data_IF_533931200488
#
_entry.id   IF_533931200488
#
_cell.length_a   1.000
_cell.length_b   1.000
_cell.length_c   1.000
_cell.angle_alpha   90.00
_cell.angle_beta   90.00
_cell.angle_gamma   90.00
#
_symmetry.space_group_name_H-M   'P 1'
#
loop_
_entity.id
_entity.type
_entity.pdbx_description
1 polymer ?
#
# COMPACT_ATOMS: atom_id res chain seq x y z
N UNK A 1 -22.06 3.15 -24.41
CA UNK A 1 -21.33 2.30 -23.15
C UNK A 1 -20.64 0.62 -23.81
N UNK A 2 -19.94 0.51 -24.36
CA UNK A 2 -19.26 -0.31 -25.23
C UNK A 2 -17.47 -0.21 -24.70
N UNK A 3 -17.58 1.48 -24.01
CA UNK A 3 -16.21 1.56 -23.88
C UNK A 3 -15.97 1.95 -22.21
N UNK A 4 -16.79 1.04 -21.48
CA UNK A 4 -16.16 1.22 -19.90
C UNK A 4 -15.30 -0.60 -19.74
N UNK A 5 -14.65 0.00 -20.84
CA UNK A 5 -13.56 -1.25 -20.80
C UNK A 5 -12.12 -1.10 -19.82
N UNK A 6 -11.59 -2.09 -19.30
CA UNK A 6 -10.74 -1.77 -18.60
C UNK A 6 -9.34 -1.93 -19.74
N UNK A 7 -8.71 -0.91 -20.04
CA UNK A 7 -7.42 -0.44 -20.73
C UNK A 7 -6.55 -0.56 -19.16
N UNK A 8 -5.81 -1.95 -19.52
CA UNK A 8 -4.97 -2.18 -17.94
C UNK A 8 -5.25 -2.79 -17.01
N UNK A 9 -6.73 -3.13 -17.12
CA UNK A 9 -7.07 -3.40 -15.55
C UNK A 9 -7.48 -2.04 -15.02
N UNK A 10 -7.99 -1.36 -15.30
CA UNK A 10 -8.21 0.29 -14.66
C UNK A 10 -9.87 0.67 -15.22
N UNK A 11 -10.35 1.04 -14.16
CA UNK A 11 -11.52 1.71 -14.77
C UNK A 11 -11.39 3.35 -15.12
N UNK A 12 -11.44 3.41 -15.68
CA UNK A 12 -11.27 5.10 -16.08
C UNK A 12 -12.79 5.62 -16.49
N UNK A 13 -12.95 6.13 -15.24
CA UNK A 13 -14.10 7.06 -15.55
C UNK A 13 -14.39 8.48 -16.83
N UNK A 14 -15.05 8.16 -17.92
CA UNK A 14 -15.03 8.87 -19.17
C UNK A 14 -15.07 9.97 -18.62
N UNK A 15 -14.54 11.37 -19.14
CA UNK A 15 -14.71 12.73 -18.67
C UNK A 15 -16.01 13.12 -18.97
N UNK A 16 -17.00 13.69 -18.50
CA UNK A 16 -17.91 14.00 -18.25
C UNK A 16 -19.06 13.21 -17.91
N UNK A 17 -18.76 12.01 -17.74
CA UNK A 17 -19.68 11.08 -16.80
C UNK A 17 -20.56 11.87 -15.60
N UNK A 18 -21.80 11.70 -15.66
CA UNK A 18 -22.86 11.86 -14.72
C UNK A 18 -22.70 10.87 -13.87
N UNK A 19 -22.00 10.61 -12.95
CA UNK A 19 -22.06 9.80 -11.46
C UNK A 19 -23.34 9.60 -10.60
N UNK A 20 -24.10 10.97 -10.69
CA UNK A 20 -25.48 11.09 -9.97
C UNK A 20 -26.29 10.07 -11.44
N UNK A 21 -26.16 10.15 -11.69
CA UNK A 21 -26.80 9.39 -12.52
C UNK A 21 -27.38 7.48 -12.15
N UNK A 22 -28.78 7.67 -12.10
CA UNK A 22 -28.85 6.55 -10.94
C UNK A 22 -28.66 5.20 -11.75
N UNK A 23 -28.99 5.18 -13.46
CA UNK A 23 -29.22 4.07 -14.20
C UNK A 23 -27.62 3.48 -14.83
N UNK A 24 -26.72 4.87 -14.63
CA UNK A 24 -25.20 4.34 -15.17
C UNK A 24 -25.13 3.44 -13.33
N UNK A 25 -25.70 3.97 -12.20
CA UNK A 25 -24.75 3.22 -11.06
C UNK A 25 -25.31 1.51 -10.88
N UNK A 26 -26.99 1.49 -11.19
CA UNK A 26 -27.04 0.14 -11.68
C UNK A 26 -26.41 -0.49 -12.36
N UNK A 27 -26.07 -0.23 -14.14
CA UNK A 27 -25.31 -0.85 -14.52
C UNK A 27 -23.73 -1.57 -13.57
N UNK A 28 -23.32 0.05 -13.53
CA UNK A 28 -22.41 -0.46 -12.84
C UNK A 28 -22.14 -1.71 -11.59
N UNK A 29 -23.15 -1.66 -10.16
CA UNK A 29 -23.80 -2.84 -10.03
C UNK A 29 -23.69 -4.01 -10.53
N UNK A 30 -24.59 -4.16 -11.76
CA UNK A 30 -24.91 -5.01 -12.65
C UNK A 30 -23.55 -5.79 -13.06
N UNK A 31 -22.51 -5.43 -13.87
CA UNK A 31 -20.98 -5.57 -14.41
C UNK A 31 -20.41 -6.11 -13.04
N UNK A 32 -20.28 -5.43 -12.44
CA UNK A 32 -19.53 -5.84 -11.10
C UNK A 32 -19.76 -7.46 -10.52
N UNK A 33 -21.12 -7.09 -10.35
CA UNK A 33 -21.66 -8.90 -9.84
C UNK A 33 -21.47 -9.98 -10.91
N UNK A 34 -21.61 -9.73 -12.15
CA UNK A 34 -21.10 -10.43 -13.11
C UNK A 34 -19.65 -10.94 -13.46
N UNK A 35 -18.81 -9.96 -12.87
CA UNK A 35 -17.01 -9.98 -13.17
C UNK A 35 -16.84 -11.10 -11.74
N UNK A 36 -17.45 -10.80 -10.64
CA UNK A 36 -17.64 -11.61 -9.53
C UNK A 36 -17.81 -12.84 -9.86
N UNK A 37 -19.34 -13.27 -9.99
CA UNK A 37 -19.18 -14.35 -10.67
C UNK A 37 -18.60 -15.17 -11.49
N UNK A 38 -17.61 -14.69 -12.41
CA UNK A 38 -17.21 -15.29 -13.31
C UNK A 38 -15.79 -15.50 -12.49
N UNK A 39 -14.83 -14.73 -11.33
CA UNK A 39 -14.21 -15.34 -11.09
C UNK A 39 -14.48 -16.07 -9.65
N UNK A 40 -15.51 -15.83 -8.97
CA UNK A 40 -15.79 -16.34 -7.81
C UNK A 40 -15.09 -15.22 -6.31
N UNK A 41 -15.40 -16.26 -5.44
CA UNK A 41 -15.64 -15.27 -3.99
C UNK A 41 -14.07 -15.08 -3.99
N UNK A 42 -13.30 -14.01 -3.61
CA UNK A 42 -11.87 -14.27 -2.62
C UNK A 42 -11.80 -13.75 -1.04
N UNK A 43 -11.54 -14.76 -0.52
CA UNK A 43 -10.87 -14.44 1.30
C UNK A 43 -9.48 -14.30 1.48
N UNK A 44 -9.40 -12.93 2.44
CA UNK A 44 -7.85 -12.77 2.52
C UNK A 44 -8.37 -13.09 3.86
N UNK A 45 -7.04 -13.47 4.52
CA UNK A 45 -6.51 -13.26 5.85
C UNK A 45 -6.46 -12.23 6.40
N UNK A 46 -7.39 -11.54 7.80
CA UNK A 46 -7.71 -9.93 8.36
C UNK A 46 -6.11 -9.38 8.45
N UNK A 47 -5.08 -9.97 8.69
CA UNK A 47 -3.68 -9.47 9.21
C UNK A 47 -3.22 -8.95 8.00
N UNK A 48 -3.71 -9.32 6.66
CA UNK A 48 -3.33 -9.10 5.37
C UNK A 48 -3.98 -7.58 5.08
N UNK A 49 -5.08 -7.50 5.39
CA UNK A 49 -6.45 -6.42 5.05
C UNK A 49 -5.85 -4.99 6.29
N UNK A 50 -5.87 -5.67 6.99
CA UNK A 50 -5.03 -4.59 7.81
C UNK A 50 -3.51 -3.60 7.48
N UNK A 51 -3.00 -4.30 6.71
CA UNK A 51 -1.81 -3.58 6.33
C UNK A 51 -1.76 -2.51 5.15
N UNK A 52 -1.56 -1.43 5.80
CA UNK A 52 -1.66 -0.15 5.10
C UNK A 52 -0.12 0.80 4.59
N UNK A 53 0.70 0.18 4.89
CA UNK A 53 1.85 1.02 4.90
C UNK A 53 3.00 -0.12 4.97
N UNK A 54 3.31 -0.59 3.95
CA UNK A 54 4.45 -1.44 3.61
C UNK A 54 6.16 -0.63 3.60
N UNK A 55 7.03 -1.46 3.67
CA UNK A 55 8.42 -1.20 3.13
C UNK A 55 9.31 -1.72 2.82
N UNK A 56 10.39 -1.59 1.85
CA UNK A 56 11.41 -2.37 1.16
C UNK A 56 12.48 -2.05 1.73
N UNK A 57 13.49 -2.72 2.39
CA UNK A 57 14.67 -2.86 2.37
C UNK A 57 15.75 -3.88 1.60
N UNK A 58 17.01 -3.46 1.05
CA UNK A 58 17.72 -4.13 0.73
C UNK A 58 18.11 -4.77 2.34
N UNK A 59 18.75 -6.07 1.84
CA UNK A 59 19.47 -6.99 3.17
C UNK A 59 20.75 -5.86 3.48
N UNK A 60 21.59 -5.13 2.73
CA UNK A 60 22.75 -4.83 3.17
C UNK A 60 22.24 -2.93 3.20
N UNK A 61 21.26 -2.46 3.21
CA UNK A 61 21.12 -1.31 3.37
C UNK A 61 21.55 -0.83 4.48
N UNK A 62 22.21 1.04 4.76
CA UNK A 62 23.02 1.55 5.83
C UNK A 62 21.96 1.56 7.22
N UNK A 63 20.41 1.36 7.06
CA UNK A 63 19.30 1.44 7.69
C UNK A 63 19.11 0.37 8.62
N UNK A 64 19.62 -0.94 7.79
CA UNK A 64 19.42 -2.34 8.61
C UNK A 64 20.87 -2.94 8.82
N UNK A 65 21.58 -2.94 7.76
CA UNK A 65 23.16 -2.91 8.60
C UNK A 65 24.16 -2.07 8.50
N UNK A 66 25.31 -1.59 9.71
CA UNK A 66 26.36 -1.30 10.07
C UNK A 66 27.79 -1.18 10.02
N UNK A 67 28.09 -0.93 8.47
CA UNK A 67 29.34 -1.61 7.88
C UNK A 67 30.66 -1.58 8.93
N UNK A 68 30.48 -0.31 9.37
CA UNK A 68 31.73 0.10 9.85
C UNK A 68 31.86 -1.15 11.47
N UNK A 69 30.62 -1.03 12.47
CA UNK A 69 30.89 -1.91 13.13
C UNK A 69 30.29 -3.56 12.91
N UNK A 70 29.88 -3.90 12.03
CA UNK A 70 29.46 -4.96 11.42
C UNK A 70 27.92 -5.77 11.92
N UNK A 71 27.36 -4.61 12.16
CA UNK A 71 25.89 -4.63 13.41
C UNK A 71 24.75 -4.39 12.49
N UNK A 72 23.92 -5.77 12.64
CA UNK A 72 22.33 -5.34 12.34
C UNK A 72 21.50 -5.21 13.24
N UNK A 73 20.58 -3.79 12.49
CA UNK A 73 20.14 -2.93 13.13
C UNK A 73 18.94 -3.15 12.83
N UNK A 74 18.13 -4.18 12.81
CA UNK A 74 16.57 -4.42 12.42
C UNK A 74 15.46 -3.39 13.23
N UNK A 75 15.78 -3.15 14.70
CA UNK A 75 15.11 -2.39 15.87
C UNK A 75 14.92 -1.53 15.59
N UNK A 76 16.26 -0.58 15.71
CA UNK A 76 16.65 0.43 15.19
C UNK A 76 15.71 1.41 13.48
N UNK A 77 15.71 0.23 12.91
CA UNK A 77 15.25 0.13 11.59
C UNK A 77 13.54 0.27 11.48
N UNK A 78 12.91 -0.49 12.06
CA UNK A 78 11.55 -0.42 12.84
C UNK A 78 11.00 0.75 13.80
N UNK A 79 12.14 1.11 14.65
CA UNK A 79 11.60 2.36 15.71
C UNK A 79 11.89 3.45 14.63
N UNK A 80 12.56 3.98 13.67
CA UNK A 80 12.62 4.69 12.56
C UNK A 80 11.05 5.02 12.18
N UNK A 81 10.95 3.70 11.61
CA UNK A 81 9.84 3.59 10.79
C UNK A 81 8.46 4.04 11.78
N UNK A 82 8.18 3.50 12.88
CA UNK A 82 7.16 4.22 14.02
C UNK A 82 7.06 5.80 13.63
N UNK A 83 8.92 6.17 13.99
CA UNK A 83 8.76 8.16 14.48
C UNK A 83 8.30 8.40 13.46
N UNK A 84 9.06 8.13 12.34
CA UNK A 84 8.46 8.89 10.55
C UNK A 84 6.99 8.49 10.10
N UNK A 85 6.95 7.14 9.88
CA UNK A 85 5.40 6.75 9.50
C UNK A 85 4.74 6.23 10.42
N UNK A 86 4.49 6.11 11.24
CA UNK A 86 3.63 5.60 12.55
C UNK A 86 3.78 4.12 12.14
N UNK A 87 4.73 3.44 12.35
CA UNK A 87 5.12 1.97 11.95
C UNK A 87 4.96 1.68 10.77
N UNK A 88 5.81 0.37 10.41
CA UNK A 88 4.93 -0.73 8.94
C UNK A 88 4.10 -1.39 9.45
N UNK A 89 3.28 -1.41 8.49
CA UNK A 89 2.76 -3.10 8.72
C UNK A 89 3.55 -4.16 7.99
N UNK A 90 4.33 -4.22 6.83
CA UNK A 90 4.88 -5.14 6.36
C UNK A 90 6.06 -4.21 5.81
N UNK A 91 7.15 -5.84 5.99
CA UNK A 91 8.42 -5.04 5.13
C UNK A 91 8.71 -6.20 4.43
N UNK A 92 9.08 -5.97 3.15
CA UNK A 92 9.86 -6.70 1.78
C UNK A 92 11.31 -6.68 1.85
N UNK A 93 11.58 -7.67 2.52
CA UNK A 93 13.21 -7.92 2.34
C UNK A 93 14.08 -8.23 0.88
N UNK A 94 14.43 -7.44 0.52
CA UNK A 94 15.24 -7.40 -1.02
C UNK A 94 16.81 -8.32 -0.69
N UNK A 95 17.06 -9.01 -1.31
CA UNK A 95 18.61 -9.61 -0.75
C UNK A 95 19.47 -8.44 -2.42
N UNK A 96 18.39 -7.38 -2.99
CA UNK A 96 19.32 -7.01 -3.90
C UNK A 96 19.42 -7.63 -5.00
N UNK A 97 19.89 -6.81 -7.10
CA UNK A 97 19.83 -7.43 -7.88
C UNK A 97 21.03 -8.51 -7.49
N UNK A 98 20.66 -9.82 -7.18
CA UNK A 98 22.01 -10.94 -7.36
C UNK A 98 22.71 -10.55 -9.18
N UNK A 99 23.46 -11.15 -9.18
CA UNK A 99 24.05 -11.25 -10.46
C UNK A 99 24.26 -10.15 -10.81
N UNK A 100 25.30 -9.03 -10.05
CA UNK A 100 25.54 -7.56 -11.16
C UNK A 100 26.78 -8.27 -11.91
N UNK A 101 26.74 -9.39 -12.18
CA UNK A 101 27.97 -10.25 -13.06
C UNK A 101 29.55 -10.16 -12.57
N UNK A 102 28.96 -10.01 -10.89
CA UNK A 102 30.13 -10.35 -9.58
C UNK A 102 30.99 -11.68 -9.74
N UNK A 103 29.64 -12.87 -9.29
CA UNK A 103 30.02 -14.02 -8.87
C UNK A 103 29.26 -14.84 -9.54
N UNK A 104 28.70 -16.20 -9.29
CA UNK A 104 27.79 -17.52 -9.49
C UNK A 104 26.71 -17.17 -8.11
N UNK A 105 26.90 -16.54 -7.48
CA UNK A 105 25.35 -16.28 -5.88
C UNK A 105 24.15 -15.93 -7.01
N UNK A 106 23.24 -16.75 -6.83
CA UNK A 106 21.58 -16.71 -6.95
C UNK A 106 21.04 -15.55 -5.37
N UNK A 107 19.97 -15.39 -5.98
CA UNK A 107 18.70 -14.59 -4.78
C UNK A 107 18.71 -15.16 -3.28
N UNK A 108 18.75 -16.20 -3.51
CA UNK A 108 18.76 -17.29 -2.18
C UNK A 108 20.18 -17.58 -1.44
N UNK A 109 21.38 -17.75 -2.41
CA UNK A 109 22.92 -17.78 -1.87
C UNK A 109 22.85 -16.38 -0.95
N UNK A 110 22.42 -15.11 -1.76
CA UNK A 110 23.13 -14.19 -0.83
C UNK A 110 21.82 -14.36 0.64
N UNK A 111 20.74 -14.69 0.72
CA UNK A 111 20.22 -14.82 2.14
C UNK A 111 21.17 -15.73 2.71
N UNK A 112 21.71 -16.45 2.36
CA UNK A 112 22.66 -17.76 2.88
C UNK A 112 23.75 -17.07 3.74
N UNK A 113 24.21 -16.09 2.69
CA UNK A 113 25.79 -15.43 2.80
C UNK A 113 25.38 -14.01 4.12
N UNK A 114 24.32 -13.93 4.41
CA UNK A 114 24.24 -12.57 5.44
C UNK A 114 25.24 -13.15 6.59
N UNK A 115 25.74 -12.03 7.22
CA UNK A 115 26.22 -12.42 8.51
C UNK A 115 25.75 -13.07 9.57
N UNK A 116 25.62 -14.30 10.00
CA UNK A 116 25.03 -14.79 10.63
C UNK A 116 24.24 -15.80 9.78
N UNK A 117 24.06 -15.89 8.77
CA UNK A 117 23.50 -16.76 7.86
C UNK A 117 21.79 -16.70 8.13
N UNK A 118 21.23 -17.46 7.74
CA UNK A 118 19.93 -17.74 7.84
C UNK A 118 18.98 -17.55 9.58
N UNK A 119 20.16 -17.92 10.29
CA UNK A 119 19.79 -17.63 11.51
C UNK A 119 19.70 -15.96 11.79
N UNK A 120 19.94 -15.37 11.21
CA UNK A 120 20.15 -14.05 11.55
C UNK A 120 18.76 -13.38 10.65
N UNK A 121 18.38 -14.00 9.43
CA UNK A 121 17.09 -13.79 8.56
C UNK A 121 16.02 -14.20 9.61
N UNK A 122 15.96 -15.33 10.35
CA UNK A 122 15.19 -15.82 11.02
C UNK A 122 14.68 -14.95 12.40
N UNK A 123 16.11 -14.99 13.30
CA UNK A 123 15.72 -13.45 13.50
C UNK A 123 15.38 -11.91 13.77
N UNK A 124 15.46 -11.51 12.29
CA UNK A 124 15.03 -10.34 11.60
C UNK A 124 13.15 -10.38 11.85
N UNK A 125 13.07 -11.87 11.37
CA UNK A 125 11.47 -12.30 10.77
C UNK A 125 11.04 -12.06 12.42
N UNK A 126 11.59 -12.89 13.15
CA UNK A 126 11.20 -12.65 14.46
C UNK A 126 11.36 -11.41 15.71
N UNK A 127 11.55 -10.44 15.45
CA UNK A 127 11.66 -9.21 15.67
C UNK A 127 10.26 -8.42 15.18
N UNK A 128 10.46 -8.63 13.64
CA UNK A 128 9.27 -8.05 12.94
C UNK A 128 7.82 -8.54 13.76
N UNK A 129 7.53 -9.77 13.69
CA UNK A 129 6.62 -10.56 14.06
C UNK A 129 6.25 -9.88 15.70
N UNK A 130 7.42 -9.82 16.75
CA UNK A 130 6.87 -9.24 17.70
C UNK A 130 6.25 -7.96 17.77
N UNK A 131 6.62 -7.36 16.73
CA UNK A 131 5.86 -5.88 16.58
C UNK A 131 4.78 -5.56 15.91
N UNK A 132 4.60 -6.67 15.42
CA UNK A 132 2.88 -7.01 14.39
C UNK A 132 3.24 -6.20 13.16
N UNK A 133 4.34 -6.53 12.39
CA UNK A 133 4.98 -6.36 10.87
C UNK A 133 5.40 -8.05 10.54
N UNK A 134 4.85 -7.98 9.36
CA UNK A 134 4.91 -8.40 8.38
C UNK A 134 5.67 -9.16 7.39
N UNK A 135 6.46 -10.06 7.11
CA UNK A 135 7.49 -9.92 6.30
C UNK A 135 7.36 -10.95 5.01
N UNK A 136 7.72 -10.45 4.05
CA UNK A 136 8.36 -11.11 2.66
C UNK A 136 9.48 -10.87 1.85
N UNK A 137 10.13 -12.55 1.83
CA UNK A 137 10.68 -12.48 1.10
C UNK A 137 10.76 -12.28 -0.19
N UNK A 138 11.73 -12.05 -0.93
CA UNK A 138 11.50 -11.65 -2.80
C UNK A 138 12.35 -12.56 -3.50
N UNK A 139 11.15 -12.88 -4.57
CA UNK A 139 11.60 -13.91 -5.72
C UNK A 139 11.81 -13.04 -6.95
N UNK A 140 12.66 -13.77 -7.45
CA UNK A 140 13.05 -13.00 -9.10
C UNK A 140 13.02 -13.83 -10.10
N UNK A 141 12.53 -14.21 -11.19
CA UNK A 141 12.17 -14.93 -11.85
C UNK A 141 13.32 -15.53 -12.69
N UNK A 142 14.08 -14.37 -12.71
CA UNK A 142 15.18 -14.32 -13.91
C UNK A 142 16.45 -14.85 -13.51
N UNK A 143 16.40 -14.47 -12.21
CA UNK A 143 17.62 -15.42 -11.64
C UNK A 143 17.83 -16.58 -10.47
N UNK A 144 17.28 -17.37 -11.06
CA UNK A 144 17.21 -19.02 -10.67
C UNK A 144 18.01 -19.59 -10.78
N UNK A 145 19.39 -19.66 -11.06
CA UNK A 145 20.50 -20.36 -11.42
C UNK A 145 21.73 -20.04 -10.67
N UNK A 146 22.90 -20.37 -9.94
CA UNK A 146 23.25 -20.55 -9.31
C UNK A 146 24.31 -21.73 -9.35
N UNK A 147 25.64 -21.39 -8.72
CA UNK A 147 26.75 -22.67 -8.24
C UNK A 147 26.06 -23.84 -7.43
N UNK A 148 24.57 -23.88 -6.92
CA UNK A 148 23.56 -24.88 -6.54
C UNK A 148 22.79 -25.47 -7.78
N UNK A 149 22.32 -25.01 -8.89
CA UNK A 149 21.87 -25.42 -9.96
C UNK A 149 20.82 -25.06 -10.10
N UNK A 150 19.51 -25.19 -10.75
CA UNK A 150 18.29 -24.64 -10.64
C UNK A 150 17.08 -25.86 -10.05
N UNK A 151 17.55 -25.10 -8.09
CA UNK A 151 16.81 -25.19 -7.25
C UNK A 151 15.68 -24.68 -6.51
N UNK A 152 15.09 -23.38 -7.50
CA UNK A 152 15.08 -22.48 -7.06
C UNK A 152 13.57 -22.28 -6.26
N UNK A 153 12.28 -23.21 -6.54
CA UNK A 153 11.34 -23.79 -5.76
C UNK A 153 11.60 -24.10 -4.21
N UNK A 154 12.74 -25.20 -4.99
CA UNK A 154 13.18 -25.75 -3.21
C UNK A 154 14.01 -25.06 -2.57
N UNK A 155 14.81 -23.87 -2.74
CA UNK A 155 15.30 -23.19 -2.22
C UNK A 155 14.53 -21.95 -1.43
N UNK A 156 13.72 -21.20 -2.08
CA UNK A 156 11.90 -20.52 -1.73
C UNK A 156 11.60 -21.05 -0.60
N UNK A 157 11.62 -22.76 -0.36
CA UNK A 157 10.38 -23.31 0.22
C UNK A 157 11.69 -23.56 1.41
N UNK A 158 12.66 -23.94 1.78
CA UNK A 158 13.94 -23.79 2.57
C UNK A 158 13.94 -22.21 3.37
N UNK A 159 14.01 -21.21 2.62
CA UNK A 159 14.00 -19.59 2.80
C UNK A 159 12.57 -19.39 3.96
N UNK A 160 11.29 -19.67 3.21
CA UNK A 160 10.18 -19.57 3.89
C UNK A 160 10.06 -20.63 5.78
N UNK A 161 10.77 -22.30 5.17
CA UNK A 161 10.77 -22.43 6.34
C UNK A 161 11.44 -22.09 7.65
N UNK A 162 12.71 -21.81 7.32
CA UNK A 162 13.36 -21.79 8.00
C UNK A 162 13.58 -20.40 8.40
N UNK A 163 13.40 -18.92 7.81
CA UNK A 163 13.08 -17.80 8.24
C UNK A 163 11.79 -17.65 9.21
N UNK A 164 10.81 -18.40 8.68
CA UNK A 164 9.48 -18.29 9.31
C UNK A 164 8.44 -16.82 8.31
N UNK A 165 9.03 -16.04 7.27
CA UNK A 165 8.32 -15.05 6.51
C UNK A 165 7.25 -15.68 6.03
N UNK A 166 6.20 -14.91 6.25
CA UNK A 166 4.69 -14.62 6.21
C UNK A 166 4.27 -14.78 4.47
N UNK A 167 5.21 -14.53 3.40
CA UNK A 167 5.25 -14.25 2.21
C UNK A 167 6.22 -14.13 1.06
N UNK A 168 5.96 -13.95 -0.01
CA UNK A 168 6.95 -13.68 -1.00
C UNK A 168 6.37 -12.54 -1.88
N UNK A 169 7.02 -11.83 -2.25
CA UNK A 169 7.07 -10.61 -2.92
C UNK A 169 7.55 -11.42 -4.64
N UNK A 170 7.04 -11.36 -5.57
CA UNK A 170 6.78 -11.57 -7.15
C UNK A 170 7.52 -10.28 -7.72
N UNK A 171 8.82 -9.94 -8.61
CA UNK A 171 9.03 -9.05 -8.98
C UNK A 171 9.38 -9.59 -10.17
N UNK A 172 8.78 -8.68 -10.94
CA UNK A 172 7.97 -8.53 -12.42
C UNK A 172 7.23 -9.74 -13.22
N UNK A 173 6.28 -10.50 -11.61
CA UNK A 173 5.46 -11.42 -11.76
C UNK A 173 4.11 -10.40 -11.49
N UNK A 174 3.03 -11.11 -11.95
CA UNK A 174 1.75 -10.84 -11.93
C UNK A 174 0.78 -12.42 -11.62
N UNK A 175 1.52 -13.62 -11.95
CA UNK A 175 0.73 -14.31 -11.24
C UNK A 175 1.63 -15.34 -10.27
N UNK A 176 1.44 -16.20 -9.58
CA UNK A 176 1.98 -17.43 -9.09
C UNK A 176 1.74 -18.46 -9.85
N UNK A 177 3.05 -19.39 -10.28
CA UNK A 177 3.17 -20.35 -11.09
C UNK A 177 2.61 -21.59 -10.24
N UNK A 178 1.63 -22.66 -11.57
CA UNK A 178 0.56 -22.85 -11.05
C UNK A 178 1.67 -24.54 -9.94
N UNK A 179 2.80 -24.59 -10.68
CA UNK A 179 3.66 -25.85 -9.88
C UNK A 179 4.20 -25.57 -8.53
N UNK A 180 4.06 -24.38 -8.10
CA UNK A 180 4.42 -23.81 -6.87
C UNK A 180 3.14 -24.16 -5.59
N UNK A 181 2.14 -24.12 -5.69
CA UNK A 181 0.74 -24.53 -5.30
C UNK A 181 0.97 -25.27 -4.18
N UNK A 182 1.31 -26.67 -4.62
CA UNK A 182 1.41 -28.33 -3.69
C UNK A 182 2.35 -28.12 -2.98
N UNK A 183 3.79 -27.65 -3.65
CA UNK A 183 4.79 -27.82 -2.42
C UNK A 183 4.88 -26.60 -1.62
N UNK A 184 4.50 -25.53 -1.90
CA UNK A 184 3.80 -24.45 -0.65
C UNK A 184 3.12 -24.46 0.39
N UNK A 185 1.96 -25.39 -0.15
CA UNK A 185 1.19 -26.21 0.92
C UNK A 185 1.29 -26.98 1.61
N UNK A 186 2.41 -27.55 1.52
CA UNK A 186 2.95 -28.63 2.24
C UNK A 186 4.36 -27.77 3.42
N UNK A 187 3.96 -26.66 3.76
CA UNK A 187 4.38 -25.74 4.78
C UNK A 187 3.68 -25.39 5.86
N UNK A 188 2.10 -25.86 5.33
CA UNK A 188 1.13 -25.96 6.53
C UNK A 188 0.99 -24.51 7.37
N UNK A 189 1.09 -23.51 6.83
CA UNK A 189 0.69 -22.25 7.23
C UNK A 189 0.40 -21.86 5.95
N UNK A 190 -0.49 -20.74 5.52
CA UNK A 190 -1.07 -19.90 4.63
C UNK A 190 0.70 -18.73 4.43
N UNK A 191 0.99 -18.61 3.00
CA UNK A 191 1.69 -18.05 2.07
C UNK A 191 1.18 -16.68 1.53
N UNK A 192 1.51 -15.54 1.97
CA UNK A 192 1.02 -14.88 0.81
C UNK A 192 1.84 -13.90 -0.52
N UNK A 193 1.38 -13.90 -1.43
CA UNK A 193 1.98 -13.45 -2.64
C UNK A 193 1.39 -12.03 -2.82
N UNK A 194 2.66 -11.80 -3.14
CA UNK A 194 2.56 -10.04 -3.88
C UNK A 194 2.96 -9.86 -5.09
N UNK A 195 2.24 -9.37 -5.46
CA UNK A 195 3.16 -9.27 -7.25
C UNK A 195 3.68 -7.19 -7.08
N UNK A 196 4.93 -7.26 -8.11
CA UNK A 196 5.32 -5.91 -8.44
C UNK A 196 4.03 -5.10 -9.74
N UNK A 197 3.39 -6.21 -10.50
CA UNK A 197 2.26 -5.22 -11.15
C UNK A 197 1.15 -5.83 -10.54
N UNK A 198 -0.46 -4.92 -10.70
CA UNK A 198 -1.38 -4.83 -10.07
C UNK A 198 -2.28 -6.26 -11.14
N UNK A 199 -2.58 -7.47 -10.45
CA UNK A 199 -2.81 -9.08 -11.24
C UNK A 199 -4.13 -8.52 -11.97
N UNK A 200 -4.92 -9.47 -12.77
CA UNK A 200 -5.43 -8.80 -12.90
C UNK A 200 -6.37 -10.84 -13.58
N UNK A 201 -7.94 -10.70 -13.92
CA UNK A 201 -8.48 -11.63 -14.02
C UNK A 201 -8.20 -12.94 -12.75
N UNK A 202 -8.21 -14.44 -13.25
CA UNK A 202 -7.82 -15.47 -12.40
C UNK A 202 -6.77 -15.20 -11.18
N UNK A 203 -5.43 -14.23 -11.73
CA UNK A 203 -4.34 -13.58 -10.67
C UNK A 203 -4.85 -13.43 -9.47
N UNK A 204 -5.85 -12.56 -9.67
CA UNK A 204 -6.17 -12.24 -8.51
C UNK A 204 -6.88 -13.04 -7.03
N UNK A 205 -7.24 -14.30 -7.66
CA UNK A 205 -7.42 -15.36 -6.76
C UNK A 205 -6.16 -15.73 -5.62
N UNK A 206 -5.21 -15.53 -6.50
CA UNK A 206 -3.96 -15.68 -6.02
C UNK A 206 -2.96 -14.94 -5.26
N UNK A 207 -2.85 -13.95 -5.97
CA UNK A 207 -2.40 -12.61 -5.00
C UNK A 207 -3.11 -11.80 -4.07
N UNK A 208 -2.37 -11.53 -3.02
CA UNK A 208 -3.17 -10.91 -2.02
C UNK A 208 -2.85 -9.50 -1.65
N UNK A 209 -1.62 -9.20 -2.63
CA UNK A 209 -1.30 -7.90 -2.66
C UNK A 209 -0.70 -7.62 -3.88
N UNK A 210 -0.55 -6.41 -4.58
CA UNK A 210 0.45 -5.92 -5.58
C UNK A 210 0.91 -4.57 -5.18
N UNK A 211 1.94 -4.32 -6.07
CA UNK A 211 2.46 -3.14 -6.30
C UNK A 211 1.10 -2.23 -7.25
N UNK A 212 1.07 -0.81 -7.46
CA UNK A 212 0.08 0.17 -7.62
C UNK A 212 0.76 1.16 -8.91
N UNK A 213 1.60 0.43 -9.59
CA UNK A 213 2.29 0.76 -10.35
C UNK A 213 1.55 1.78 -11.56
N UNK A 214 1.98 2.91 -12.08
CA UNK A 214 1.73 3.86 -12.83
C UNK A 214 -0.14 3.89 -12.79
N UNK A 215 -0.88 4.13 -11.67
CA UNK A 215 -1.81 4.70 -11.04
C UNK A 215 -1.97 5.99 -11.39
N UNK A 216 -2.93 6.62 -11.75
CA UNK A 216 -3.31 7.76 -11.70
C UNK A 216 -3.56 8.20 -10.41
N UNK A 217 -2.81 8.96 -9.90
CA UNK A 217 -3.14 8.87 -7.90
C UNK A 217 -3.74 10.28 -7.48
N UNK A 218 -3.97 10.70 -8.38
CA UNK A 218 -4.51 12.12 -8.02
C UNK A 218 -4.95 13.45 -8.92
N UNK A 219 -6.18 13.74 -9.37
CA UNK A 219 -7.27 13.71 -8.56
C UNK A 219 -7.08 11.98 -9.55
N UNK A 220 -7.99 11.38 -8.27
CA UNK A 220 -8.36 9.69 -7.98
C UNK A 220 -9.27 9.61 -9.52
N UNK A 221 -9.21 9.70 -10.64
CA UNK A 221 -10.05 9.23 -11.88
C UNK A 221 -10.10 8.10 -12.46
N UNK A 222 -9.52 7.09 -11.44
CA UNK A 222 -9.94 5.83 -11.98
C UNK A 222 -9.91 4.60 -10.53
N UNK A 223 -10.55 3.55 -11.11
CA UNK A 223 -10.87 2.90 -9.80
C UNK A 223 -10.17 1.19 -10.71
N UNK A 224 -9.32 0.94 -9.96
CA UNK A 224 -9.00 -0.39 -10.60
C UNK A 224 -9.71 -1.62 -9.92
N UNK A 225 -9.56 -2.59 -11.36
CA UNK A 225 -10.59 -3.69 -11.12
C UNK A 225 -10.18 -4.61 -9.65
N UNK A 226 -9.27 -4.64 -9.45
CA UNK A 226 -8.36 -5.53 -8.45
C UNK A 226 -8.88 -4.78 -6.83
N UNK A 227 -9.40 -3.53 -7.49
CA UNK A 227 -9.81 -2.74 -5.59
C UNK A 227 -11.27 -2.57 -6.11
N UNK A 228 -12.01 -2.34 -7.02
CA UNK A 228 -13.57 -2.20 -7.51
C UNK A 228 -14.16 -3.66 -6.93
N UNK A 229 -13.35 -4.50 -7.74
CA UNK A 229 -14.06 -6.32 -7.72
C UNK A 229 -14.05 -6.60 -6.25
N UNK A 230 -12.79 -6.45 -5.67
CA UNK A 230 -12.02 -7.37 -4.48
C UNK A 230 -11.78 -6.83 -3.61
N UNK A 231 -12.23 -5.51 -2.97
CA UNK A 231 -11.64 -4.54 -2.15
C UNK A 231 -10.82 -5.19 -0.98
N UNK A 232 -10.54 -6.52 -0.31
CA UNK A 232 -9.87 -7.05 0.36
C UNK A 232 -8.35 -7.34 -0.70
N UNK A 233 -8.11 -7.35 -1.60
CA UNK A 233 -7.06 -7.32 -2.55
C UNK A 233 -6.16 -5.69 -1.95
N UNK A 234 -4.82 -5.90 -1.32
CA UNK A 234 -4.81 -5.03 -0.79
C UNK A 234 -3.61 -4.37 -1.71
N UNK A 235 -3.52 -3.07 -2.33
CA UNK A 235 -2.93 -2.14 -2.80
C UNK A 235 -1.82 -1.54 -2.53
N UNK A 236 -0.37 -1.43 -2.69
CA UNK A 236 0.41 -0.66 -2.39
C UNK A 236 0.56 0.55 -3.12
N UNK A 237 0.41 1.73 -2.91
CA UNK A 237 0.55 2.71 -4.14
C UNK A 237 2.53 3.22 -4.33
N UNK A 238 2.99 2.90 -5.22
CA UNK A 238 4.28 2.91 -5.55
C UNK A 238 4.68 3.81 -6.89
N UNK A 239 3.75 4.56 -7.18
CA UNK A 239 4.12 5.60 -8.48
C UNK A 239 4.93 6.58 -8.23
N UNK A 240 4.95 7.63 -7.03
CA UNK A 240 6.21 8.46 -6.75
C UNK A 240 7.32 7.72 -5.61
N UNK A 241 7.73 6.30 -6.11
CA UNK A 241 8.58 5.72 -5.13
C UNK A 241 10.00 5.97 -5.86
N UNK A 242 10.31 6.72 -6.92
CA UNK A 242 11.57 7.42 -7.11
C UNK A 242 11.51 9.05 -6.66
N UNK A 243 10.66 9.68 -6.16
CA UNK A 243 10.49 11.16 -5.82
C UNK A 243 10.63 11.21 -4.33
N UNK A 244 10.59 12.61 -3.18
CA UNK A 244 10.84 12.79 -2.09
C UNK A 244 9.26 13.09 -1.73
N UNK A 245 8.41 13.52 -3.03
CA UNK A 245 7.31 14.13 -2.85
C UNK A 245 6.28 13.36 -3.24
N UNK A 246 5.34 12.68 -1.81
CA UNK A 246 4.39 11.54 -1.72
C UNK A 246 3.27 11.92 -1.11
N UNK A 247 3.16 13.34 -1.56
CA UNK A 247 1.52 13.90 -0.74
C UNK A 247 0.21 13.05 -1.17
N UNK A 248 0.60 13.29 -2.91
CA UNK A 248 -0.95 12.64 -3.80
C UNK A 248 -0.83 11.15 -2.90
N UNK A 249 0.12 10.33 -3.09
CA UNK A 249 -0.18 9.02 -2.80
C UNK A 249 -0.81 8.60 -1.37
N UNK A 250 -0.16 9.28 -0.25
CA UNK A 250 -1.10 9.61 0.91
C UNK A 250 -2.72 9.75 0.98
N UNK A 251 -2.74 10.80 0.18
CA UNK A 251 -3.98 11.42 0.01
C UNK A 251 -4.98 10.11 -1.21
N UNK A 252 -4.49 9.52 -1.71
CA UNK A 252 -5.33 8.53 -2.91
C UNK A 252 -5.11 7.57 -2.10
N UNK A 253 -4.32 6.78 -0.95
CA UNK A 253 -4.49 6.16 -0.03
C UNK A 253 -5.71 5.75 1.06
N UNK A 254 -6.00 6.93 1.54
CA UNK A 254 -6.88 7.19 2.69
C UNK A 254 -8.81 7.21 1.55
N UNK A 255 -8.25 7.87 0.45
CA UNK A 255 -9.56 7.94 -0.36
C UNK A 255 -9.87 6.53 -0.95
N UNK A 256 -8.94 5.74 -1.18
CA UNK A 256 -9.47 4.71 -1.67
C UNK A 256 -9.33 3.31 -1.31
N UNK A 257 -8.88 3.71 0.03
CA UNK A 257 -8.46 2.26 1.26
C UNK A 257 -7.59 1.85 0.71
N UNK A 258 -6.64 2.30 0.03
CA UNK A 258 -5.21 2.01 -0.13
C UNK A 258 -4.30 1.31 0.65
N UNK A 259 -2.82 1.18 0.76
CA UNK A 259 -1.77 1.47 1.28
C UNK A 259 -0.78 2.38 0.38
N UNK A 260 0.17 1.88 0.86
CA UNK A 260 1.52 2.72 0.42
C UNK A 260 2.16 2.09 0.72
N UNK A 261 3.65 2.13 -0.09
CA UNK A 261 5.04 2.07 -0.24
C UNK A 261 5.76 3.04 -0.01
N UNK A 262 6.75 2.84 1.50
CA UNK A 262 7.40 3.63 1.78
C UNK A 262 9.05 3.12 1.48
N UNK A 263 9.45 4.05 0.70
CA UNK A 263 10.80 2.74 0.04
C UNK A 263 11.97 4.56 0.09
N UNK A 264 12.83 4.36 1.08
CA UNK A 264 13.50 5.76 1.12
C UNK A 264 14.75 5.53 0.56
N UNK A 265 15.72 4.41 0.31
CA UNK A 265 16.59 4.37 -0.59
C UNK A 265 16.51 3.25 -1.86
N UNK A 266 15.85 4.05 -2.50
CA UNK A 266 15.53 3.51 -4.36
C UNK A 266 16.91 3.01 -4.68
N UNK A 267 17.18 1.67 -4.91
CA UNK A 267 18.56 1.52 -5.75
C UNK A 267 19.73 2.24 -5.30
N UNK A 268 19.63 2.71 -4.14
CA UNK A 268 20.95 3.36 -3.16
C UNK A 268 21.03 5.03 -4.00
N UNK A 269 19.74 5.37 -4.19
CA UNK A 269 19.21 6.51 -4.20
C UNK A 269 18.55 7.10 -2.84
N UNK A 270 18.36 8.39 -2.67
CA UNK A 270 17.92 8.28 -1.40
C UNK A 270 16.51 9.23 -1.90
N UNK A 271 15.82 8.59 -1.48
CA UNK A 271 14.25 9.14 -1.80
C UNK A 271 13.58 9.41 -0.65
N UNK A 272 14.68 9.62 0.41
CA UNK A 272 13.40 10.32 1.78
C UNK A 272 12.63 10.96 1.39
N UNK A 273 11.63 10.65 2.06
CA UNK A 273 9.93 11.41 2.27
C UNK A 273 10.27 12.92 2.89
N UNK A 274 9.55 13.71 2.05
CA UNK A 274 9.56 15.05 2.63
C UNK A 274 8.72 15.30 4.28
N UNK A 275 8.86 16.15 5.35
CA UNK A 275 8.36 15.81 6.72
C UNK A 275 6.62 16.09 6.41
N UNK A 276 6.50 17.03 5.07
CA UNK A 276 4.85 17.29 5.18
C UNK A 276 4.12 15.87 5.02
N UNK A 277 4.81 14.97 4.57
CA UNK A 277 4.12 14.05 3.83
C UNK A 277 4.45 12.65 4.79
N UNK A 278 5.51 13.03 5.61
CA UNK A 278 5.76 11.78 6.70
C UNK A 278 4.64 12.08 7.31
N UNK A 279 4.05 13.52 8.19
CA UNK A 279 2.74 13.97 9.15
C UNK A 279 1.75 13.43 8.17
N UNK A 280 1.49 13.90 7.20
CA UNK A 280 0.46 12.98 6.37
C UNK A 280 -0.15 11.67 6.53
N UNK A 281 0.89 11.08 6.02
CA UNK A 281 0.97 9.26 6.55
C UNK A 281 0.49 9.06 8.20
N UNK A 282 1.28 9.60 9.01
CA UNK A 282 1.02 9.22 10.89
C UNK A 282 -0.53 9.37 11.08
N UNK A 283 -1.28 10.63 10.28
CA UNK A 283 -2.38 11.44 10.57
C UNK A 283 -3.41 10.62 9.87
N UNK A 284 -3.41 9.75 8.76
CA UNK A 284 -4.08 8.90 8.61
C UNK A 284 -4.30 7.55 8.42
N UNK A 285 -2.90 7.01 8.47
CA UNK A 285 -2.64 5.69 8.57
C UNK A 285 -3.62 5.09 10.02
N UNK A 286 -3.91 5.78 11.32
CA UNK A 286 -5.11 5.20 12.60
C UNK A 286 -6.52 4.89 11.75
N UNK A 287 -6.64 6.00 10.85
CA UNK A 287 -7.67 5.94 10.71
C UNK A 287 -8.29 4.65 9.60
N UNK A 288 -6.85 4.34 8.45
CA UNK A 288 -6.97 3.64 7.56
C UNK A 288 -7.24 2.32 8.48
N UNK A 289 -6.01 1.71 9.71
CA UNK A 289 -6.15 1.01 10.54
C UNK A 289 -7.56 0.28 11.41
N UNK A 290 -7.61 1.26 11.70
CA UNK A 290 -9.50 1.43 12.35
C UNK A 290 -10.52 1.13 11.85
N UNK A 291 -10.18 1.27 10.50
CA UNK A 291 -11.84 0.93 9.46
C UNK A 291 -11.56 0.53 8.29
N UNK A 292 -10.29 -0.81 8.55
CA UNK A 292 -9.77 -1.42 7.64
C UNK A 292 -11.20 -2.60 7.31
N UNK A 293 -12.08 -3.19 7.78
CA UNK A 293 -13.59 -3.60 7.57
C UNK A 293 -14.37 -2.71 6.49
N UNK A 294 -14.24 -1.40 6.76
CA UNK A 294 -15.14 -0.48 5.67
C UNK A 294 -13.91 -0.48 4.37
N UNK A 295 -12.82 -0.06 3.96
CA UNK A 295 -11.87 -0.26 3.47
C UNK A 295 -12.30 -1.94 2.46
N UNK A 296 -12.33 -2.67 3.18
CA UNK A 296 -12.68 -4.28 2.48
C UNK A 296 -13.52 -4.73 2.14
N UNK A 297 -14.60 -3.39 2.68
CA UNK A 297 -16.43 -4.09 2.25
C UNK A 297 -16.70 -4.24 1.15
N UNK A 298 -17.04 -5.34 0.84
CA UNK A 298 -17.25 -5.82 -1.14
C UNK A 298 -18.49 -4.63 -1.44
N UNK A 299 -19.08 -4.11 -0.56
CA UNK A 299 -20.46 -3.21 -1.35
C UNK A 299 -20.30 -1.74 -1.23
N UNK A 300 -18.84 -1.51 -1.13
CA UNK A 300 -17.78 -0.18 -1.26
C UNK A 300 -19.09 0.98 -2.84
N UNK A 301 -18.98 1.64 -2.49
CA UNK A 301 -19.25 2.76 -3.82
C UNK A 301 -18.40 4.34 -4.21
N UNK A 302 -17.83 3.81 -5.31
CA UNK A 302 -17.06 4.59 -5.67
C UNK A 302 -18.07 6.24 -6.26
N UNK A 303 -17.72 7.45 -6.21
CA UNK A 303 -17.76 8.51 -6.44
C UNK A 303 -19.20 8.43 -6.41
N UNK A 304 -19.65 8.87 -5.01
CA UNK A 304 -21.25 9.29 -4.68
C UNK A 304 -21.52 10.51 -5.09
N UNK A 305 -22.94 10.97 -5.58
CA UNK A 305 -23.33 12.11 -5.43
C UNK A 305 -22.47 12.72 -4.07
N UNK A 306 -22.00 14.15 -4.86
CA UNK A 306 -21.19 15.43 -3.44
C UNK A 306 -21.94 16.04 -4.04
N UNK A 307 -21.92 17.51 -2.83
CA UNK A 307 -22.13 18.97 -3.37
C UNK A 307 -21.66 19.49 -4.14
N UNK A 308 -20.50 19.23 -4.67
CA UNK A 308 -19.69 20.03 -5.72
C UNK A 308 -18.64 18.69 -6.48
N UNK A 309 -19.19 18.94 -7.91
CA UNK A 309 -18.93 17.87 -9.01
C UNK A 309 -17.46 17.14 -8.93
N UNK A 310 -16.44 18.65 -8.46
CA UNK A 310 -14.83 18.51 -7.97
C UNK A 310 -14.60 17.88 -7.00
N UNK A 311 -15.54 17.67 -5.46
CA UNK A 311 -15.21 17.17 -4.50
C UNK A 311 -15.70 15.51 -4.89
N UNK A 312 -14.74 14.46 -5.02
CA UNK A 312 -14.78 12.73 -5.16
C UNK A 312 -15.31 12.80 -3.18
N UNK A 313 -16.20 11.86 -3.60
CA UNK A 313 -16.67 11.20 -2.42
C UNK A 313 -16.91 9.48 -2.89
N UNK A 314 -16.47 8.27 -1.81
CA UNK A 314 -16.57 7.23 -1.50
C UNK A 314 -17.16 6.94 -0.67
N UNK A 315 -18.28 5.62 -0.55
CA UNK A 315 -18.94 5.48 0.03
C UNK A 315 -18.24 3.57 0.92
N UNK A 316 -18.21 3.27 2.05
CA UNK A 316 -17.56 2.56 2.58
C UNK A 316 -18.54 1.64 3.69
N UNK A 317 -19.35 1.32 3.31
CA UNK A 317 -20.34 0.11 4.74
C UNK A 317 -19.32 -0.38 5.72
N UNK A 318 -19.32 -0.62 6.71
CA UNK A 318 -18.39 -1.37 7.34
C UNK A 318 -19.41 -1.45 8.90
N UNK A 319 -19.26 -2.41 9.93
CA UNK A 319 -19.58 -2.96 11.65
C UNK A 319 -20.09 -2.25 12.19
N UNK A 320 -19.13 -0.58 12.11
CA UNK A 320 -19.58 0.37 13.04
C UNK A 320 -20.06 1.48 12.75
N UNK A 321 -20.16 1.45 11.34
CA UNK A 321 -21.02 2.61 10.63
C UNK A 321 -20.22 2.34 9.37
N UNK A 322 -20.96 4.00 8.78
CA UNK A 322 -20.80 4.01 7.04
C UNK A 322 -19.43 5.19 6.84
N UNK A 323 -18.16 4.63 6.28
CA UNK A 323 -17.04 5.98 6.31
C UNK A 323 -17.80 6.58 4.80
N UNK A 324 -17.47 7.54 4.56
CA UNK A 324 -17.11 8.53 3.46
C UNK A 324 -15.72 8.71 3.76
N UNK A 325 -15.22 8.69 2.36
CA UNK A 325 -13.84 9.47 2.23
C UNK A 325 -13.85 10.65 1.13
N UNK A 326 -12.93 11.17 1.26
CA UNK A 326 -13.23 12.61 0.63
C UNK A 326 -12.11 13.24 0.11
N UNK A 327 -12.14 13.66 -1.65
CA UNK A 327 -10.98 13.76 -1.94
C UNK A 327 -10.72 15.25 -2.88
N UNK A 328 -10.27 16.84 -2.23
CA UNK A 328 -10.41 17.91 -3.12
C UNK A 328 -9.01 18.04 -3.45
N UNK A 329 -8.66 18.22 -4.76
CA UNK A 329 -7.99 18.72 -5.68
C UNK A 329 -7.45 20.20 -5.63
N UNK A 330 -8.78 21.13 -5.40
CA UNK A 330 -8.62 22.53 -5.89
C UNK A 330 -7.51 23.68 -4.69
N UNK A 331 -6.88 24.24 -5.54
CA UNK A 331 -5.54 25.30 -4.51
C UNK A 331 -5.85 26.05 -3.60
N UNK A 332 -7.70 25.94 -3.19
CA UNK A 332 -8.35 26.16 -2.20
C UNK A 332 -9.21 25.00 -1.06
N UNK A 333 -9.39 25.55 0.12
CA UNK A 333 -10.16 24.73 0.69
C UNK A 333 -11.68 24.86 0.20
N UNK A 334 -12.21 23.78 0.60
CA UNK A 334 -13.52 23.54 0.15
C UNK A 334 -14.61 23.74 1.73
N UNK A 335 -15.53 24.53 1.32
CA UNK A 335 -16.31 24.55 2.54
C UNK A 335 -17.99 24.37 2.15
N UNK A 336 -18.67 23.23 2.28
CA UNK A 336 -20.10 23.19 1.57
C UNK A 336 -20.77 22.09 2.05
N UNK A 337 -21.76 21.80 1.51
CA UNK A 337 -22.35 20.37 1.42
C UNK A 337 -21.34 19.20 1.24
N UNK A 338 -21.09 18.19 1.58
CA UNK A 338 -20.78 16.70 1.67
C UNK A 338 -21.33 15.90 0.33
N UNK A 339 -22.36 15.59 1.08
CA UNK A 339 -23.15 14.48 0.71
C UNK A 339 -24.52 14.19 0.79
N UNK A 340 -25.44 13.72 0.51
CA UNK A 340 -26.50 13.54 1.12
C UNK A 340 -26.80 13.05 2.27
N UNK A 341 -27.30 13.42 3.35
CA UNK A 341 -27.54 12.82 4.59
C UNK A 341 -28.81 12.33 4.62
N UNK A 342 -28.64 11.24 5.53
CA UNK A 342 -29.95 10.14 5.86
C UNK A 342 -30.20 10.30 7.17
N UNK A 343 -31.73 10.51 7.15
CA UNK A 343 -32.34 10.64 8.52
C UNK A 343 -32.43 9.74 9.69
N UNK A 344 -32.20 10.02 11.13
CA UNK A 344 -31.88 9.36 11.92
C UNK A 344 -30.32 9.22 11.99
N UNK A 345 -29.39 9.73 10.75
CA UNK A 345 -27.63 9.36 10.94
C UNK A 345 -27.02 10.42 12.04
N UNK A 346 -26.10 10.21 12.34
CA UNK A 346 -25.08 10.89 13.39
C UNK A 346 -23.98 10.91 11.77
N UNK A 347 -23.24 11.90 11.97
CA UNK A 347 -21.79 11.71 11.28
C UNK A 347 -21.03 12.97 12.10
N UNK A 348 -19.88 12.42 12.50
CA UNK A 348 -18.30 12.62 12.77
C UNK A 348 -17.78 12.94 11.96
N UNK A 349 -16.44 13.71 11.48
CA UNK A 349 -15.61 14.15 10.82
C UNK A 349 -14.41 13.12 11.37
N UNK A 350 -14.05 12.84 11.02
CA UNK A 350 -12.85 11.28 11.74
C UNK A 350 -11.21 12.61 11.23
N UNK A 351 -11.20 13.70 10.90
CA UNK A 351 -9.78 14.14 10.90
C UNK A 351 -9.92 14.72 11.82
N UNK A 352 -10.89 15.50 12.67
CA UNK A 352 -10.98 16.72 13.90
C UNK A 352 -11.80 16.05 14.75
N UNK A 353 -12.79 14.74 14.76
CA UNK A 353 -13.18 14.22 15.74
C UNK A 353 -14.36 14.87 15.83
N UNK A 354 -14.56 15.67 15.16
CA UNK A 354 -16.23 16.24 15.91
C UNK A 354 -17.32 15.92 15.23
N UNK A 355 -18.61 16.44 15.71
CA UNK A 355 -19.65 15.76 14.69
C UNK A 355 -19.97 17.17 13.37
N UNK A 356 -20.51 16.54 12.98
CA UNK A 356 -20.50 17.36 11.44
C UNK A 356 -22.10 18.10 11.22
N UNK A 357 -22.19 19.11 10.78
CA UNK A 357 -23.53 19.97 10.98
C UNK A 357 -24.47 19.48 10.03
N UNK A 358 -26.08 19.29 9.81
CA UNK A 358 -26.99 18.55 8.68
C UNK A 358 -27.53 20.04 8.30
N UNK A 359 -27.77 19.91 7.02
CA UNK A 359 -28.58 21.73 6.80
C UNK A 359 -29.06 20.60 5.13
N UNK A 360 -30.66 21.25 5.09
CA UNK A 360 -31.07 20.80 3.64
C UNK A 360 -31.06 19.81 3.42
N UNK A 361 -30.92 18.83 4.29
CA UNK A 361 -30.61 17.37 3.60
C UNK A 361 -29.18 16.78 3.30
N UNK A 362 -28.44 17.50 3.44
CA UNK A 362 -26.90 17.39 3.28
C UNK A 362 -25.92 17.19 4.34
N UNK A 363 -25.00 16.79 4.65
CA UNK A 363 -23.63 16.39 5.70
C UNK A 363 -22.95 17.50 5.01
N UNK A 364 -22.64 18.85 5.72
CA UNK A 364 -21.49 20.04 5.53
C UNK A 364 -20.51 19.81 6.43
N UNK A 365 -19.60 20.45 5.72
CA UNK A 365 -18.08 20.06 6.49
C UNK A 365 -16.81 21.09 5.78
N UNK A 366 -15.75 20.53 5.89
CA UNK A 366 -14.62 20.95 4.57
C UNK A 366 -13.67 20.05 4.55
N UNK A 367 -12.63 20.36 3.28
CA UNK A 367 -11.47 19.63 2.90
C UNK A 367 -10.64 20.56 3.04
N UNK A 368 -9.48 20.23 3.65
CA UNK A 368 -8.25 21.21 2.90
C UNK A 368 -7.92 21.60 1.46
N UNK A 369 -7.30 22.05 0.84
CA UNK A 369 -6.36 22.28 -0.40
C UNK A 369 -5.60 21.61 -0.68
N UNK A 370 -5.80 20.71 -2.20
CA UNK A 370 -5.39 19.55 -2.41
C UNK A 370 -5.56 18.73 -1.14
N UNK A 371 -6.07 18.42 -0.49
CA UNK A 371 -6.24 17.11 0.45
C UNK A 371 -7.37 16.33 0.22
N UNK A 372 -7.30 15.94 1.13
CA UNK A 372 -8.85 14.24 1.83
C UNK A 372 -9.19 14.37 2.91
N UNK A 373 -10.78 13.62 3.42
CA UNK A 373 -10.81 13.83 4.17
C UNK A 373 -12.06 12.36 5.06
N UNK A 374 -12.09 12.26 5.57
CA UNK A 374 -13.61 10.93 6.24
C UNK A 374 -14.59 11.09 6.98
N UNK A 375 -15.47 10.86 6.85
CA UNK A 375 -16.53 11.46 7.53
C UNK A 375 -17.32 9.79 8.14
N UNK A 376 -17.54 9.71 9.67
CA UNK A 376 -18.11 8.26 9.68
C UNK A 376 -20.09 8.51 10.33
N UNK A 377 -20.75 8.02 9.72
CA UNK A 377 -21.97 7.64 9.90
C UNK A 377 -22.26 6.90 10.96
N UNK A 378 -23.01 7.31 11.68
CA UNK A 378 -23.37 6.04 12.75
C UNK A 378 -25.01 6.17 13.32
N UNK A 379 -25.65 5.53 13.35
CA UNK A 379 -27.43 5.39 13.98
C UNK A 379 -26.62 6.31 15.30
N UNK A 380 -25.95 6.26 16.32
CA UNK A 380 -25.84 7.02 17.55
C UNK A 380 -24.50 6.68 17.80
N UNK A 381 -24.03 7.96 18.63
CA UNK A 381 -22.75 8.30 19.15
C UNK A 381 -22.77 7.59 20.21
N UNK A 382 -22.33 6.48 20.20
CA UNK A 382 -22.23 6.04 21.72
C UNK A 382 -20.99 6.14 22.38
N UNK A 383 -20.34 5.49 23.76
CA UNK A 383 -19.05 6.08 23.84
C UNK A 383 -18.45 5.26 23.50
N UNK A 384 -18.50 4.18 23.11
CA UNK A 384 -17.31 3.32 22.54
C UNK A 384 -16.99 4.26 20.69
N UNK A 385 -17.72 4.64 19.91
CA UNK A 385 -17.75 5.03 18.53
C UNK A 385 -16.80 6.61 19.10
N UNK A 386 -17.37 6.99 20.70
CA UNK A 386 -16.88 8.40 20.78
C UNK A 386 -15.37 7.55 21.24
N UNK A 387 -14.66 6.73 21.86
CA UNK A 387 -13.44 6.61 21.91
C UNK A 387 -12.64 6.38 20.93
N UNK A 388 -13.42 4.97 19.74
CA UNK A 388 -12.73 5.06 18.35
C UNK A 388 -12.48 6.14 17.85
N UNK A 389 -13.40 7.33 17.78
CA UNK A 389 -12.87 8.33 16.67
C UNK A 389 -12.02 9.40 17.61
N UNK A 390 -11.70 9.59 19.19
CA UNK A 390 -10.86 10.33 19.64
C UNK A 390 -9.25 9.89 19.73
N UNK A 391 -9.63 8.23 19.55
CA UNK A 391 -8.35 7.29 18.89
C UNK A 391 -7.47 7.41 17.41
N UNK A 392 -8.50 7.83 16.56
CA UNK A 392 -7.90 7.68 15.59
C UNK A 392 -7.76 9.44 14.62
N UNK A 393 -8.41 10.65 14.93
CA UNK A 393 -8.83 11.54 15.03
C UNK A 393 -7.47 12.31 15.11
N UNK A 394 -6.77 12.62 14.05
CA UNK A 394 -5.46 13.20 14.57
C UNK A 394 -5.68 14.79 14.53
N UNK A 395 -7.00 15.61 14.64
CA UNK A 395 -7.06 16.80 15.31
C UNK A 395 -7.50 18.08 14.15
N UNK A 396 -6.36 17.65 13.34
CA UNK A 396 -6.00 18.33 11.84
C UNK A 396 -4.78 17.62 10.74
N UNK A 397 -5.16 17.49 9.55
CA UNK A 397 -4.85 17.31 8.85
C UNK A 397 -2.93 18.34 8.53
N UNK A 398 -2.22 17.77 7.82
CA UNK A 398 -1.23 19.17 7.46
C UNK A 398 -1.55 19.53 6.38
N UNK A 399 -0.75 21.09 6.07
CA UNK A 399 -1.55 21.94 5.01
C UNK A 399 -0.59 21.68 3.60
N UNK A 400 -1.10 21.58 2.57
CA UNK A 400 -0.25 20.95 1.41
C UNK A 400 0.61 22.60 1.00
N UNK A 401 1.82 22.15 0.93
CA UNK A 401 2.45 23.42 0.51
C UNK A 401 3.31 22.57 -0.38
N UNK A 402 3.16 23.31 -1.51
CA UNK A 402 4.00 23.14 -3.04
C UNK A 402 5.92 22.70 -2.54
N UNK A 403 6.30 21.58 -2.92
CA UNK A 403 7.95 20.99 -1.98
C UNK A 403 8.58 21.15 -3.31
N UNK A 404 9.71 21.89 -3.24
CA UNK A 404 10.72 22.24 -4.53
C UNK A 404 11.50 20.89 -4.08
N UNK A 405 11.44 19.69 -4.82
CA UNK A 405 11.89 18.55 -4.19
C UNK A 405 13.67 18.59 -4.75
N UNK A 406 13.97 19.95 -5.94
CA UNK A 406 14.54 19.46 -6.60
C UNK A 406 16.15 20.53 -5.91
N UNK A 407 15.51 21.34 -4.83
CA UNK A 407 16.61 21.83 -3.87
C UNK A 407 16.87 21.46 -2.76
N UNK A 408 16.33 20.25 -2.50
CA UNK A 408 16.77 19.26 -1.76
C UNK A 408 17.87 18.79 -1.91
N UNK A 409 19.42 18.80 -1.48
CA UNK A 409 20.45 18.54 -1.85
C UNK A 409 20.28 16.77 -1.62
N UNK A 410 20.85 16.15 -2.83
CA UNK A 410 20.92 14.72 -2.34
C UNK A 410 21.74 14.51 -1.54
N UNK A 411 21.52 13.82 -0.56
CA UNK A 411 22.23 13.16 0.59
C UNK A 411 23.57 12.78 0.32
N UNK A 412 24.53 13.63 0.19
CA UNK A 412 25.81 13.28 -0.31
C UNK A 412 25.86 11.91 -1.26
N UNK A 413 26.80 11.79 -2.51
CA UNK A 413 26.68 11.17 -3.22
C UNK A 413 27.42 10.20 -2.48
N UNK A 414 27.25 8.60 -2.49
CA UNK A 414 28.41 7.94 -1.88
C UNK A 414 29.64 8.37 -2.63
N UNK A 415 30.40 8.48 -1.46
CA UNK A 415 32.00 8.79 -2.19
C UNK A 415 32.44 7.60 -2.85
N UNK A 416 32.74 7.67 -3.94
CA UNK A 416 33.00 6.58 -4.41
C UNK A 416 34.18 5.91 -3.89
N UNK A 417 33.87 4.51 -3.37
CA UNK A 417 35.45 3.76 -2.45
C UNK A 417 36.14 3.62 -3.59
N UNK A 418 37.20 4.13 -3.57
CA UNK A 418 38.36 3.61 -4.15
C UNK A 418 38.44 2.37 -5.07
N UNK A 419 37.92 1.17 -4.36
CA UNK A 419 37.90 -0.18 -4.69
C UNK A 419 36.91 -0.18 -6.31
N UNK A 420 36.55 0.79 -7.21
CA UNK A 420 35.72 0.21 -8.24
C UNK A 420 36.98 0.76 -9.43
N UNK A 421 38.25 0.91 -8.73
CA UNK A 421 39.11 1.62 -10.28
C UNK A 421 40.44 0.42 -10.48
N UNK A 422 39.91 -0.70 -9.58
CA UNK A 422 41.23 -1.93 -9.98
C UNK A 422 40.41 -2.95 -10.70
N UNK A 423 38.98 -2.73 -11.04
CA UNK A 423 38.45 -3.94 -11.89
C UNK A 423 38.34 -3.42 -13.78
N UNK A 424 39.02 -2.40 -13.68
CA UNK A 424 39.09 -1.73 -15.39
C UNK A 424 40.21 -2.55 -15.80
N UNK A 425 40.51 -3.75 -15.92
CA UNK A 425 41.49 -4.23 -17.03
C UNK A 425 41.39 -5.65 -16.84
N UNK A 426 40.54 -6.43 -17.31
CA UNK A 426 41.13 -7.85 -17.92
C UNK A 426 40.19 -8.30 -18.85
N UNK A 427 40.19 -8.11 -19.97
CA UNK A 427 39.27 -8.31 -21.15
C UNK A 427 39.95 -10.05 -20.99
N UNK A 428 38.77 -11.00 -21.58
CA UNK A 428 39.28 -12.37 -21.37
C UNK A 428 39.56 -12.51 -22.74
#
# INVERSE_FOLDING_TARGET
MKDIGARHGAWVLPKGIDLSDPALRREMKRVRRERRKKFGPIRRPEQLQKCFVETMAFLYDRHLYDRSTRTWRIDEFLDRGEREFGGYDQVILWQSYPRPGVDERNQFDYYRDLPGGLDTLRKWVSVCHKRGVRVLLTYNPWDRHTRQGNRHLHDLIEMLKVSGADGVYLDTMHAVPKAWTKPLAMLGRHIAFESEGTPTGAALREMHSAWGQGWQIYPPAQIFDSRWLWPQHKTFLTHHRHQRNHWEEVCCALFTGTGVLVWQNVFGNDTSWVERDKKLLRAVKPILRAFWRNFAHPDWQPFIPSGNNELKVNQWPGPVGTVYTLCWNEKQAYRGPLFAAKKGKTYVDLISGKKCTTRGGTVVGAVGARSVGAVLEVDKLTAGVKDLVAKVAPGRLPRYVEVNTDTIPPQGKPKRTPLLRRYKGRKP
#
